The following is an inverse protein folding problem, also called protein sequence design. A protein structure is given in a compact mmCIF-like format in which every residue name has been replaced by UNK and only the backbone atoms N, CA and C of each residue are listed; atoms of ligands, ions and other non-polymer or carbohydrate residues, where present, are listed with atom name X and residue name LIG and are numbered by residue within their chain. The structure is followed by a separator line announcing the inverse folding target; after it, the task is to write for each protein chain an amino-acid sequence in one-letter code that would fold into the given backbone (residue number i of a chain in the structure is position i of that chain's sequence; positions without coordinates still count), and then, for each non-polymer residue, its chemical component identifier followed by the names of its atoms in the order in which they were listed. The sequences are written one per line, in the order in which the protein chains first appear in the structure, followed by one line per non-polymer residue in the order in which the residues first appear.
data_IF_780861528644
#
_entry.id   IF_780861528644
#
_cell.length_a   1.000
_cell.length_b   1.000
_cell.length_c   1.000
_cell.angle_alpha   90.00
_cell.angle_beta   90.00
_cell.angle_gamma   90.00
#
_symmetry.space_group_name_H-M   'P 1'
#
loop_
_entity.id
_entity.type
_entity.pdbx_description
1 polymer ?
#
# COMPACT_ATOMS: atom_id res chain seq x y z
N UNK A 1 23.46 -2.75 19.16
CA UNK A 1 22.40 -3.26 17.89
C UNK A 1 21.24 -2.58 17.45
N UNK A 2 20.46 -1.72 18.94
CA UNK A 2 19.44 -0.96 18.23
C UNK A 2 20.11 0.53 18.66
N UNK A 3 20.77 0.95 17.69
CA UNK A 3 21.25 2.67 17.61
C UNK A 3 20.54 3.00 16.37
N UNK A 4 19.85 4.30 16.58
CA UNK A 4 19.77 5.47 15.14
C UNK A 4 20.55 5.20 13.95
N UNK A 5 21.73 4.99 14.18
CA UNK A 5 22.56 5.30 13.09
C UNK A 5 22.92 3.79 12.42
N UNK A 6 22.58 2.91 13.18
CA UNK A 6 22.82 0.83 12.81
C UNK A 6 22.38 0.72 11.22
N UNK A 7 23.39 0.18 10.73
CA UNK A 7 23.35 -0.30 9.20
C UNK A 7 21.49 -0.59 8.60
N UNK A 8 21.26 -1.41 9.48
CA UNK A 8 19.35 -1.44 9.54
C UNK A 8 18.60 -0.62 9.62
N UNK A 9 18.84 0.04 10.21
CA UNK A 9 18.19 1.79 10.76
C UNK A 9 17.88 2.35 9.35
N UNK A 10 19.44 2.59 8.79
CA UNK A 10 19.78 3.11 7.34
C UNK A 10 19.30 2.98 5.91
N UNK A 11 19.15 1.23 6.27
CA UNK A 11 18.48 0.80 5.29
C UNK A 11 16.95 0.14 5.44
N UNK A 12 16.50 0.97 6.14
CA UNK A 12 14.57 1.12 5.87
C UNK A 12 14.35 2.50 6.03
N UNK A 13 15.43 3.98 6.11
CA UNK A 13 15.17 4.87 5.75
C UNK A 13 15.54 5.48 4.44
N UNK A 14 16.44 4.57 3.67
CA UNK A 14 16.86 4.75 2.59
C UNK A 14 15.73 4.20 1.83
N UNK A 15 15.15 5.03 1.03
CA UNK A 15 14.17 3.65 0.06
C UNK A 15 14.71 3.21 -1.35
N UNK A 16 15.97 3.61 -1.62
CA UNK A 16 16.47 3.05 -2.96
C UNK A 16 17.74 2.02 -2.52
N UNK A 17 17.75 1.66 -0.68
CA UNK A 17 18.02 0.25 -0.29
C UNK A 17 17.44 -0.62 -1.06
N UNK A 18 18.33 -1.89 -1.24
CA UNK A 18 17.83 -2.72 -1.93
C UNK A 18 16.70 -3.75 -1.68
N UNK A 19 17.32 -3.77 -0.22
CA UNK A 19 16.08 -4.39 0.94
C UNK A 19 14.71 -3.33 0.79
N UNK A 20 14.63 -1.97 0.78
CA UNK A 20 13.45 -1.41 0.90
C UNK A 20 13.14 -1.80 -0.62
N UNK A 21 13.17 -1.21 -1.77
CA UNK A 21 12.77 -1.17 -3.30
C UNK A 21 12.07 -2.70 -3.13
N UNK A 22 13.36 -3.95 -2.81
CA UNK A 22 11.97 -5.17 -2.77
C UNK A 22 10.88 -5.04 -2.07
N UNK A 23 11.36 -5.20 -0.55
CA UNK A 23 10.15 -5.23 0.21
C UNK A 23 8.92 -4.11 -0.14
N UNK A 24 8.94 -3.36 -0.47
CA UNK A 24 8.19 -2.26 -1.11
C UNK A 24 7.37 -3.11 -2.05
N UNK A 25 8.19 -3.51 -3.36
CA UNK A 25 7.82 -4.24 -4.68
C UNK A 25 6.69 -5.07 -4.20
N UNK A 26 7.27 -6.00 -3.62
CA UNK A 26 6.71 -7.32 -2.94
C UNK A 26 5.52 -7.24 -2.03
N UNK A 27 5.58 -6.44 -1.65
CA UNK A 27 4.12 -6.03 -0.43
C UNK A 27 3.19 -5.17 -0.92
N UNK A 28 3.68 -4.89 -2.20
CA UNK A 28 2.85 -3.61 -2.93
C UNK A 28 1.88 -4.81 -3.83
N UNK A 29 3.09 -5.84 -4.47
CA UNK A 29 2.41 -6.77 -5.07
C UNK A 29 1.25 -7.72 -4.36
N UNK A 30 1.47 -8.21 -3.68
CA UNK A 30 0.53 -8.68 -2.54
C UNK A 30 -0.76 -7.72 -1.88
N UNK A 31 -0.89 -6.80 -1.89
CA UNK A 31 -1.95 -5.82 -1.65
C UNK A 31 -2.88 -5.90 -3.21
N UNK A 32 -1.99 -5.74 -3.85
CA UNK A 32 -2.53 -5.55 -5.48
C UNK A 32 -3.04 -6.70 -5.95
N UNK A 33 -3.12 -8.03 -5.76
CA UNK A 33 -3.19 -9.53 -5.84
C UNK A 33 -4.44 -9.50 -4.82
N UNK A 34 -4.64 -9.24 -3.56
CA UNK A 34 -5.47 -9.28 -2.62
C UNK A 34 -6.85 -8.28 -3.34
N UNK A 35 -6.35 -7.34 -3.87
CA UNK A 35 -7.38 -6.71 -4.18
C UNK A 35 -8.11 -7.05 -5.89
N UNK A 36 -7.01 -7.63 -6.64
CA UNK A 36 -7.86 -7.80 -7.45
C UNK A 36 -8.56 -9.59 -7.47
N UNK A 37 -8.09 -10.18 -6.50
CA UNK A 37 -8.82 -11.31 -5.86
C UNK A 37 -10.49 -10.87 -5.20
N UNK A 38 -10.11 -9.40 -5.10
CA UNK A 38 -11.49 -9.05 -4.00
C UNK A 38 -12.67 -8.66 -4.78
N UNK A 39 -12.10 -8.07 -5.91
CA UNK A 39 -12.75 -7.88 -7.46
C UNK A 39 -13.74 -8.98 -7.97
N UNK A 40 -12.66 -9.61 -8.39
CA UNK A 40 -12.87 -11.21 -9.29
C UNK A 40 -13.88 -11.93 -8.28
N UNK A 41 -14.44 -12.16 -7.46
CA UNK A 41 -15.06 -12.35 -5.89
C UNK A 41 -16.59 -11.71 -6.33
N UNK A 42 -16.37 -10.30 -6.21
CA UNK A 42 -17.48 -9.52 -6.30
C UNK A 42 -18.09 -9.52 -7.64
N UNK A 43 -17.26 -9.47 -8.88
CA UNK A 43 -17.95 -8.74 -9.85
C UNK A 43 -18.42 -10.56 -10.39
N UNK A 44 -17.46 -11.27 -10.27
CA UNK A 44 -17.70 -13.02 -11.30
C UNK A 44 -17.62 -13.84 -10.59
N UNK A 45 -17.31 -14.18 -9.34
CA UNK A 45 -17.73 -15.39 -8.13
C UNK A 45 -18.76 -15.57 -8.02
N UNK A 46 -18.98 -14.30 -6.75
CA UNK A 46 -20.45 -13.88 -6.57
C UNK A 46 -21.14 -14.82 -5.53
N UNK A 47 -19.96 -15.66 -4.41
CA UNK A 47 -20.49 -16.47 -3.52
C UNK A 47 -21.80 -16.21 -2.16
N UNK A 48 -22.17 -16.72 -2.36
CA UNK A 48 -23.70 -16.74 -1.24
C UNK A 48 -23.57 -15.79 -0.03
N UNK A 49 -22.08 -16.44 0.80
CA UNK A 49 -22.19 -15.75 2.09
C UNK A 49 -21.07 -13.88 2.02
N UNK A 50 -20.70 -13.18 0.92
CA UNK A 50 -20.08 -12.46 0.26
C UNK A 50 -21.43 -11.09 0.60
N UNK A 51 -21.89 -10.77 1.30
CA UNK A 51 -22.54 -9.80 1.13
C UNK A 51 -21.88 -8.39 0.85
N UNK A 52 -21.95 -7.83 -0.39
CA UNK A 52 -21.47 -6.45 -0.97
C UNK A 52 -22.52 -5.18 -0.65
N UNK A 53 -21.02 -4.70 0.56
CA UNK A 53 -21.59 -3.09 1.14
C UNK A 53 -20.88 -1.97 0.04
N UNK A 54 -21.54 -1.19 0.33
CA UNK A 54 -20.67 0.08 -0.28
C UNK A 54 -19.49 0.45 0.45
N UNK A 55 -19.41 0.40 1.66
CA UNK A 55 -18.32 0.50 2.41
C UNK A 55 -17.29 -0.17 1.59
N UNK A 56 -17.82 -1.51 1.37
CA UNK A 56 -16.09 -2.14 0.61
C UNK A 56 -15.71 -1.94 -0.39
N UNK A 57 -16.41 -1.26 -1.34
CA UNK A 57 -15.89 -0.79 -2.89
C UNK A 57 -15.06 0.51 -2.54
N UNK A 58 -15.55 1.30 -1.60
CA UNK A 58 -14.98 2.84 -1.41
C UNK A 58 -13.37 1.96 -0.63
N UNK A 59 -13.52 0.97 -0.05
CA UNK A 59 -12.28 0.79 0.91
C UNK A 59 -11.12 -0.09 -0.63
N UNK A 60 -11.82 -0.93 -1.51
CA UNK A 60 -11.07 -1.08 -2.38
C UNK A 60 -10.79 -0.62 -3.15
N UNK A 61 -11.29 0.69 -3.62
CA UNK A 61 -11.29 1.57 -4.74
C UNK A 61 -10.06 2.74 -3.93
N UNK A 62 -9.99 2.97 -2.72
CA UNK A 62 -9.14 3.73 -1.89
C UNK A 62 -7.72 2.76 -1.99
N UNK A 63 -7.84 1.73 -1.67
CA UNK A 63 -5.67 0.96 -1.66
C UNK A 63 -5.88 0.45 -2.92
N UNK A 64 -6.63 0.19 -4.03
CA UNK A 64 -6.31 0.06 -5.31
C UNK A 64 -6.01 1.29 -5.37
N UNK A 65 -5.98 2.37 -5.67
CA UNK A 65 -5.74 3.45 -6.44
C UNK A 65 -4.48 3.73 -5.43
N UNK A 66 -4.09 3.50 -4.41
CA UNK A 66 -3.03 3.45 -3.73
C UNK A 66 -2.11 3.01 -4.16
N UNK A 67 -2.55 1.91 -4.28
CA UNK A 67 -1.22 1.18 -5.04
C UNK A 67 -0.95 1.44 -6.11
N UNK A 68 -1.83 1.21 -6.86
CA UNK A 68 -1.62 1.32 -8.44
C UNK A 68 -1.18 3.20 -8.74
N UNK A 69 -1.48 3.87 -8.34
CA UNK A 69 -0.49 5.23 -7.90
C UNK A 69 1.36 4.89 -7.42
N UNK A 70 1.31 4.15 -6.11
CA UNK A 70 2.60 3.78 -5.86
C UNK A 70 3.25 3.11 -6.77
N UNK A 71 2.79 1.95 -7.41
CA UNK A 71 3.83 1.66 -8.66
C UNK A 71 4.24 2.65 -9.70
N UNK A 72 3.36 3.43 -10.20
CA UNK A 72 3.35 4.35 -11.39
C UNK A 72 4.73 5.84 -10.53
N UNK A 73 4.53 6.13 -9.47
CA UNK A 73 5.27 6.87 -8.74
C UNK A 73 6.47 6.62 -8.65
N UNK A 74 6.66 5.21 -8.35
CA UNK A 74 8.15 4.44 -8.06
C UNK A 74 8.61 4.55 -9.70
N UNK A 75 8.10 3.52 -10.55
CA UNK A 75 8.50 3.89 -12.21
C UNK A 75 9.54 5.29 -12.25
N UNK A 76 7.79 6.27 -12.26
CA UNK A 76 8.55 7.90 -12.71
C UNK A 76 10.18 8.23 -11.45
N UNK A 77 9.98 7.81 -10.40
CA UNK A 77 10.99 7.99 -10.06
C UNK A 77 12.11 7.72 -10.19
N UNK A 78 12.40 6.46 -10.61
CA UNK A 78 13.64 5.81 -10.76
C UNK A 78 14.04 6.43 -11.81
N UNK A 79 13.02 6.69 -13.19
CA UNK A 79 13.42 6.89 -14.50
C UNK A 79 14.00 8.54 -14.24
N UNK A 80 12.95 9.66 -13.56
CA UNK A 80 13.92 10.90 -13.46
C UNK A 80 14.97 11.23 -12.64
N UNK A 81 15.42 10.52 -11.34
CA UNK A 81 16.33 10.05 -10.35
C UNK A 81 17.57 9.88 -10.80
N UNK A 82 17.16 8.99 -12.44
CA UNK A 82 18.51 8.36 -12.77
C UNK A 82 19.05 7.13 -11.89
N UNK A 83 18.54 6.71 -10.81
CA UNK A 83 19.43 5.50 -10.10
C UNK A 83 19.90 4.35 -11.03
N UNK A 84 21.26 4.09 -10.18
CA UNK A 84 22.22 2.76 -11.25
C UNK A 84 21.29 1.90 -11.24
N UNK A 85 21.30 1.01 -12.15
CA UNK A 85 20.50 -0.04 -12.82
C UNK A 85 20.79 -1.04 -11.94
N UNK A 86 22.02 -1.50 -10.72
CA UNK A 86 22.57 -2.10 -10.10
C UNK A 86 21.43 -2.31 -8.99
N UNK A 87 21.16 -1.16 -8.50
CA UNK A 87 20.71 -0.32 -7.27
C UNK A 87 18.39 -0.74 -7.43
N UNK A 88 18.51 0.08 -8.82
CA UNK A 88 17.20 0.39 -9.25
C UNK A 88 16.16 -1.14 -9.67
N UNK A 89 17.31 -2.43 -9.58
CA UNK A 89 16.94 -3.87 -10.16
C UNK A 89 16.01 -4.46 -8.99
N UNK A 90 16.39 -4.49 -8.07
CA UNK A 90 15.99 -4.45 -6.56
C UNK A 90 14.35 -4.34 -6.68
N UNK A 91 13.71 -2.73 -6.96
CA UNK A 91 12.54 -2.81 -7.56
C UNK A 91 12.37 -3.19 -8.64
N UNK A 92 11.76 -4.77 -8.61
CA UNK A 92 11.74 -6.16 -9.53
C UNK A 92 10.27 -5.50 -10.37
N UNK A 93 9.14 -4.55 -10.12
CA UNK A 93 8.15 -4.04 -10.89
C UNK A 93 8.30 -2.72 -11.19
N UNK A 94 9.07 -1.35 -9.94
CA UNK A 94 9.29 -0.30 -10.32
C UNK A 94 10.11 -0.01 -11.73
N UNK A 95 11.14 -0.86 -11.67
CA UNK A 95 12.48 -0.84 -12.64
C UNK A 95 12.10 -0.96 -14.30
N UNK A 96 11.22 -2.29 -14.31
CA UNK A 96 10.82 -2.18 -16.07
C UNK A 96 9.56 -1.07 -16.06
N UNK A 97 8.47 -0.91 -15.24
CA UNK A 97 7.61 0.49 -15.36
C UNK A 97 8.93 1.79 -15.96
N UNK A 98 10.06 2.25 -14.90
CA UNK A 98 10.43 2.83 -15.24
C UNK A 98 10.90 2.85 -17.25
N UNK A 99 11.21 1.73 -17.15
CA UNK A 99 12.23 1.64 -18.78
C UNK A 99 10.79 1.83 -19.78
N UNK A 100 9.53 1.09 -19.56
CA UNK A 100 7.99 1.56 -20.13
C UNK A 100 8.03 2.67 -20.08
N UNK A 101 8.50 3.47 -19.23
CA UNK A 101 8.21 5.07 -19.37
C UNK A 101 9.23 5.97 -20.23
N UNK A 102 10.23 5.32 -20.02
CA UNK A 102 11.45 6.07 -20.68
C UNK A 102 11.45 6.33 -22.62
N UNK A 103 10.44 5.26 -22.77
CA UNK A 103 9.90 5.07 -24.16
C UNK A 103 8.91 6.28 -24.85
N UNK A 104 8.27 6.75 -23.54
CA UNK A 104 7.62 7.86 -23.84
C UNK A 104 8.23 9.25 -23.57
N UNK A 105 8.30 10.20 -24.53
CA UNK A 105 9.09 11.54 -25.00
C UNK A 105 8.23 12.49 -23.82
N UNK A 106 7.77 12.39 -22.54
CA UNK A 106 6.57 12.68 -21.76
C UNK A 106 7.43 13.83 -20.74
N UNK A 107 7.07 14.81 -20.18
CA UNK A 107 7.32 15.70 -19.16
C UNK A 107 7.61 15.06 -17.80
N UNK A 108 8.56 13.88 -17.69
CA UNK A 108 8.43 12.79 -16.05
C UNK A 108 8.82 13.26 -15.26
N UNK A 109 9.50 14.32 -15.36
CA UNK A 109 9.84 15.01 -13.96
C UNK A 109 8.56 15.84 -13.22
N UNK A 110 7.80 16.49 -14.15
CA UNK A 110 6.31 16.97 -13.74
C UNK A 110 5.19 15.72 -13.71
N UNK A 111 5.14 14.84 -13.94
CA UNK A 111 4.49 13.67 -13.96
C UNK A 111 4.72 13.18 -12.75
N UNK A 112 5.98 12.91 -12.39
CA UNK A 112 6.56 12.29 -10.98
C UNK A 112 6.07 13.53 -9.98
N UNK A 113 6.04 14.53 -9.93
CA UNK A 113 5.26 15.33 -9.04
C UNK A 113 3.93 15.46 -8.96
N UNK A 114 2.90 15.33 -9.99
CA UNK A 114 1.57 14.99 -9.90
C UNK A 114 1.39 13.53 -9.17
N UNK A 115 1.96 12.73 -9.88
CA UNK A 115 1.97 11.54 -8.99
C UNK A 115 2.12 11.49 -7.60
N UNK A 116 3.14 12.14 -7.10
CA UNK A 116 3.40 12.39 -5.50
C UNK A 116 2.54 12.48 -4.72
N UNK A 117 1.65 13.73 -5.21
CA UNK A 117 0.56 14.37 -4.12
C UNK A 117 -0.61 14.01 -4.97
N UNK A 118 -0.91 13.30 -5.68
CA UNK A 118 -1.84 12.31 -5.89
C UNK A 118 -1.46 11.02 -5.29
N UNK A 119 -0.55 10.55 -5.26
CA UNK A 119 -0.41 8.95 -3.82
C UNK A 119 -0.70 9.84 -2.48
N UNK A 120 0.11 10.87 -2.41
CA UNK A 120 0.08 11.57 -0.52
C UNK A 120 -1.45 11.47 -0.38
N UNK A 121 -2.64 11.86 -1.75
CA UNK A 121 -3.76 12.78 -1.28
C UNK A 121 -4.40 11.35 -0.84
N UNK A 122 -4.30 10.64 -1.41
CA UNK A 122 -4.84 9.11 -1.18
C UNK A 122 -4.58 8.25 -0.39
N UNK A 123 -3.18 8.50 0.18
CA UNK A 123 -3.00 7.96 1.45
C UNK A 123 -3.13 8.77 2.49
N UNK A 124 -3.46 10.06 2.66
CA UNK A 124 -4.20 10.61 3.73
C UNK A 124 -5.55 10.57 3.67
N UNK A 125 -6.41 10.29 2.62
CA UNK A 125 -7.74 9.69 2.38
C UNK A 125 -7.97 8.40 2.93
N UNK A 126 -6.65 7.53 2.50
CA UNK A 126 -7.03 6.24 3.66
C UNK A 126 -6.90 6.57 4.71
N UNK A 127 -5.89 7.25 5.33
CA UNK A 127 -5.90 7.32 6.73
C UNK A 127 -7.19 8.10 7.19
N UNK A 128 -7.54 9.42 6.68
CA UNK A 128 -8.88 9.83 6.98
C UNK A 128 -10.29 8.82 7.35
N UNK A 129 -10.23 7.69 5.70
CA UNK A 129 -11.56 7.06 5.96
C UNK A 129 -10.99 5.84 7.09
N UNK A 130 -9.93 5.71 7.68
CA UNK A 130 -9.85 4.51 8.93
C UNK A 130 -10.96 4.21 10.31
N UNK A 131 -11.00 5.12 11.29
CA UNK A 131 -12.29 4.90 11.28
C UNK A 131 -13.46 4.83 11.35
N UNK A 132 -14.11 5.44 10.54
CA UNK A 132 -15.62 5.38 9.77
C UNK A 132 -16.08 4.52 8.85
N UNK A 133 -14.88 3.93 8.45
CA UNK A 133 -15.38 2.97 7.31
C UNK A 133 -15.37 1.33 8.09
N UNK A 134 -15.35 0.60 7.26
CA UNK A 134 -15.24 -1.06 7.65
C UNK A 134 -13.75 -1.24 7.93
N UNK A 135 -12.85 -0.40 7.76
CA UNK A 135 -11.28 -0.95 8.34
C UNK A 135 -11.19 -0.33 9.50
N UNK A 136 -12.11 0.48 10.83
CA UNK A 136 -12.30 0.55 12.03
C UNK A 136 -12.19 -0.89 12.74
N UNK A 137 -12.10 -2.30 11.97
CA UNK A 137 -11.71 -3.34 12.80
C UNK A 137 -10.34 -3.78 12.94
N UNK A 138 -9.39 -2.86 12.27
CA UNK A 138 -8.37 -2.72 12.52
C UNK A 138 -7.56 -2.52 13.73
N UNK A 139 -8.51 -1.38 14.52
CA UNK A 139 -8.29 -0.50 15.48
C UNK A 139 -8.77 -1.44 16.30
N UNK A 140 -10.09 -1.84 16.15
CA UNK A 140 -11.29 -2.35 17.07
C UNK A 140 -10.99 -3.73 17.98
N UNK A 141 -10.91 -4.85 16.93
CA UNK A 141 -10.81 -5.63 16.88
C UNK A 141 -9.38 -6.03 18.04
N UNK A 142 -8.11 -5.34 18.13
CA UNK A 142 -7.45 -6.11 19.23
C UNK A 142 -7.36 -5.20 20.27
N UNK A 143 -8.13 -4.03 20.03
CA UNK A 143 -8.60 -3.38 21.55
C UNK A 143 -9.44 -4.19 22.10
N UNK A 144 -10.35 -4.84 21.49
CA UNK A 144 -11.48 -5.74 22.24
C UNK A 144 -10.63 -6.41 23.04
N UNK A 145 -10.04 -7.37 22.31
CA UNK A 145 -9.09 -8.74 22.70
C UNK A 145 -8.47 -7.88 23.85
N UNK A 146 -7.78 -7.11 23.91
CA UNK A 146 -6.92 -6.67 24.88
C UNK A 146 -7.59 -6.46 26.58
N UNK A 147 -8.72 -5.30 26.04
CA UNK A 147 -9.96 -5.34 27.07
C UNK A 147 -10.61 -6.49 27.54
N UNK A 148 -10.67 -6.87 27.00
CA UNK A 148 -11.28 -8.53 27.57
C UNK A 148 -10.22 -9.17 28.37
N UNK A 149 -9.08 -9.49 27.85
CA UNK A 149 -8.16 -9.78 29.09
C UNK A 149 -7.51 -9.17 30.06
N UNK A 150 -7.48 -7.92 29.98
CA UNK A 150 -7.71 -6.67 31.39
C UNK A 150 -8.89 -7.25 32.64
N UNK A 151 -9.92 -6.92 31.53
CA UNK A 151 -11.14 -7.04 32.27
C UNK A 151 -11.71 -8.15 32.92
N UNK A 152 -11.65 -9.52 32.08
CA UNK A 152 -11.92 -11.10 32.22
C UNK A 152 -13.25 -11.02 32.09
N UNK A 153 -13.95 -9.88 31.66
CA UNK A 153 -15.35 -10.14 30.78
C UNK A 153 -15.39 -10.17 29.92
N UNK A 154 -15.73 -11.47 28.87
CA UNK A 154 -16.04 -11.74 27.33
C UNK A 154 -16.91 -10.79 26.72
N UNK A 155 -16.91 -10.43 26.42
CA UNK A 155 -18.15 -9.21 25.19
C UNK A 155 -19.29 -10.28 25.70
N UNK A 156 -19.66 -11.04 25.75
CA UNK A 156 -20.95 -12.26 25.62
C UNK A 156 -21.49 -11.83 27.01
N UNK A 157 -21.02 -11.08 27.40
CA UNK A 157 -21.30 -11.12 29.18
C UNK A 157 -21.71 -9.00 28.98
N UNK A 158 -21.27 -8.50 28.26
CA UNK A 158 -21.84 -7.19 28.13
C UNK A 158 -22.68 -6.82 27.47
N UNK A 159 -24.05 -6.61 28.05
CA UNK A 159 -25.19 -6.38 27.79
C UNK A 159 -25.13 -5.20 27.76
#
# INVERSE_FOLDING_TARGET
YFHPDGDWTLALIDKNSPFTAFANDLLGLFILLGILWAVVQRFIIKPVHVATENQDNIALLIIGTLILLGFFLEGARILVTRIPAEMASYSFIGYPLSKVFSIFGLNWTSIYSYLWYAHGIVGALLVAYLPFGKMRHILNTPLTYALEEVSGVRKEKRI
#
